data_IF_066948432127
#
_entry.id   IF_066948432127
#
_cell.length_a   1.000
_cell.length_b   1.000
_cell.length_c   1.000
_cell.angle_alpha   90.00
_cell.angle_beta   90.00
_cell.angle_gamma   90.00
#
_symmetry.space_group_name_H-M   'P 1'
#
loop_
_entity.id
_entity.type
_entity.pdbx_description
1 polymer ?
#
# COMPACT_ATOMS: atom_id res chain seq x y z
N UNK A 1 24.39 13.64 -1.74
CA UNK A 1 23.83 15.09 -2.91
C UNK A 1 24.20 15.12 -3.93
N UNK A 2 23.87 15.03 -5.23
CA UNK A 2 24.19 15.62 -6.50
C UNK A 2 23.47 16.46 -7.43
N UNK A 3 24.34 17.57 -7.87
CA UNK A 3 23.17 18.39 -8.61
C UNK A 3 22.63 19.72 -8.30
N UNK A 4 23.35 19.76 -6.91
CA UNK A 4 22.84 20.87 -5.69
C UNK A 4 22.31 22.13 -6.24
N UNK A 5 22.70 22.29 -7.45
CA UNK A 5 22.89 23.80 -8.11
C UNK A 5 21.55 24.13 -8.33
N UNK A 6 20.01 22.85 -8.62
CA UNK A 6 19.12 23.13 -8.82
C UNK A 6 18.58 23.09 -7.63
N UNK A 7 18.49 23.19 -6.76
CA UNK A 7 18.00 23.45 -5.23
C UNK A 7 17.89 24.78 -4.70
N UNK A 8 16.67 25.11 -4.12
CA UNK A 8 16.59 26.66 -3.70
C UNK A 8 17.41 27.40 -2.31
N UNK A 9 18.26 26.89 -1.78
CA UNK A 9 19.45 27.33 -0.89
C UNK A 9 20.64 27.66 -1.87
N UNK A 10 20.66 27.49 -3.60
CA UNK A 10 21.35 27.77 -4.24
C UNK A 10 21.19 28.79 -5.04
N UNK A 11 19.79 28.40 -5.90
CA UNK A 11 18.85 29.08 -7.37
C UNK A 11 18.52 30.18 -6.72
N UNK A 12 17.74 30.24 -5.26
CA UNK A 12 16.58 30.65 -4.87
C UNK A 12 15.33 30.62 -5.66
N UNK A 13 14.56 31.55 -6.32
CA UNK A 13 13.79 32.35 -7.46
C UNK A 13 13.85 31.20 -8.34
N UNK A 14 15.17 30.80 -8.91
CA UNK A 14 15.25 30.36 -10.22
C UNK A 14 15.72 29.09 -10.02
N UNK A 15 15.37 28.05 -8.40
CA UNK A 15 15.48 27.37 -8.39
C UNK A 15 14.70 25.95 -9.10
N UNK A 16 14.72 24.60 -9.40
CA UNK A 16 13.53 24.08 -9.78
C UNK A 16 12.19 23.74 -8.82
N UNK A 17 12.44 23.45 -7.81
CA UNK A 17 11.34 23.18 -6.88
C UNK A 17 11.68 24.39 -5.64
N UNK A 18 11.07 25.12 -4.67
CA UNK A 18 10.88 25.49 -3.69
C UNK A 18 11.16 24.90 -2.26
N UNK A 19 10.97 23.28 -2.75
CA UNK A 19 11.40 22.16 -1.61
C UNK A 19 12.79 22.58 -0.87
N UNK A 20 12.19 22.36 0.42
CA UNK A 20 13.88 21.84 0.87
C UNK A 20 14.08 20.68 2.52
N UNK A 21 13.17 20.42 3.57
CA UNK A 21 12.63 19.50 4.05
C UNK A 21 11.39 19.09 3.25
N UNK A 22 12.22 17.28 2.77
CA UNK A 22 11.07 16.47 2.18
C UNK A 22 10.60 15.07 3.11
N UNK A 23 10.72 14.02 2.40
CA UNK A 23 10.30 12.81 3.01
C UNK A 23 11.21 12.01 3.27
N UNK A 24 12.58 12.05 3.92
CA UNK A 24 13.45 11.44 3.65
C UNK A 24 13.88 10.30 4.79
N UNK A 25 13.04 10.17 5.94
CA UNK A 25 12.62 9.38 6.70
C UNK A 25 11.94 8.39 6.11
N UNK A 26 10.52 8.75 5.91
CA UNK A 26 9.66 7.85 5.00
C UNK A 26 9.94 7.09 3.97
N UNK A 27 10.77 7.52 3.15
CA UNK A 27 11.47 6.82 2.06
C UNK A 27 12.51 5.99 2.25
N UNK A 28 13.38 5.99 3.50
CA UNK A 28 14.29 5.20 4.22
C UNK A 28 13.81 4.00 4.54
N UNK A 29 12.24 4.44 5.19
CA UNK A 29 10.94 3.11 5.42
C UNK A 29 10.71 2.79 4.22
N UNK A 30 10.45 2.71 3.01
CA UNK A 30 10.27 2.34 1.79
C UNK A 30 11.19 1.71 1.57
N UNK A 31 12.75 2.18 1.34
CA UNK A 31 13.49 1.44 0.82
C UNK A 31 13.98 0.02 1.59
N UNK A 32 13.81 0.27 2.82
CA UNK A 32 14.00 -0.96 3.93
C UNK A 32 12.93 -2.14 3.46
N UNK A 33 11.64 -1.65 3.59
CA UNK A 33 10.42 -2.69 3.29
C UNK A 33 11.28 -3.28 1.45
N UNK A 34 11.26 -2.33 0.76
CA UNK A 34 12.32 -2.97 -0.64
C UNK A 34 13.06 -4.42 -0.71
N UNK A 35 13.96 -3.70 0.39
CA UNK A 35 15.28 -4.49 0.49
C UNK A 35 14.97 -6.12 1.51
N UNK A 36 14.14 -5.96 2.40
CA UNK A 36 13.50 -6.83 3.39
C UNK A 36 12.66 -7.86 2.61
N UNK A 37 12.06 -7.41 1.81
CA UNK A 37 10.78 -8.34 0.89
C UNK A 37 11.82 -8.41 -0.57
N UNK A 38 12.25 -7.50 -0.66
CA UNK A 38 12.79 -7.96 -2.39
C UNK A 38 11.83 -8.11 -3.73
N UNK A 39 12.42 -8.70 -4.72
CA UNK A 39 11.71 -8.72 -5.96
C UNK A 39 10.53 -9.68 -5.63
N UNK A 40 11.08 -10.84 -5.38
CA UNK A 40 10.36 -11.95 -4.69
C UNK A 40 9.05 -11.79 -3.73
N UNK A 41 9.30 -11.35 -2.91
CA UNK A 41 8.43 -10.57 -1.52
C UNK A 41 7.12 -9.96 -2.13
N UNK A 42 7.58 -8.93 -2.88
CA UNK A 42 6.85 -7.80 -3.41
C UNK A 42 5.99 -8.65 -4.32
N UNK A 43 6.06 -9.18 -4.99
CA UNK A 43 5.89 -9.90 -6.30
C UNK A 43 4.52 -10.90 -5.35
N UNK A 44 4.72 -11.53 -4.44
CA UNK A 44 3.89 -12.04 -3.42
C UNK A 44 3.01 -11.26 -3.04
N UNK A 45 2.91 -10.67 -2.38
CA UNK A 45 1.92 -9.46 -1.76
C UNK A 45 1.29 -9.00 -2.80
N UNK A 46 1.65 -8.40 -3.59
CA UNK A 46 1.35 -7.94 -4.94
C UNK A 46 0.15 -8.70 -6.01
N UNK A 47 0.59 -10.10 -5.27
CA UNK A 47 -0.12 -11.55 -6.27
C UNK A 47 -1.44 -11.94 -5.46
N UNK A 48 -1.13 -11.36 -4.11
CA UNK A 48 -1.92 -11.87 -2.81
C UNK A 48 -3.19 -10.67 -3.02
N UNK A 49 -2.59 -9.60 -2.88
CA UNK A 49 -3.88 -8.59 -2.78
C UNK A 49 -4.48 -8.75 -3.83
N UNK A 50 -3.64 -8.72 -5.24
CA UNK A 50 -4.59 -9.02 -6.37
C UNK A 50 -5.79 -10.31 -6.73
N UNK A 51 -5.32 -11.52 -6.03
CA UNK A 51 -6.06 -12.12 -5.78
C UNK A 51 -7.45 -12.25 -4.86
N UNK A 52 -7.08 -11.43 -3.82
CA UNK A 52 -8.27 -10.88 -3.07
C UNK A 52 -9.16 -10.09 -3.93
N UNK A 53 -8.50 -9.16 -4.90
CA UNK A 53 -9.57 -8.20 -5.38
C UNK A 53 -10.48 -9.05 -6.75
N UNK A 54 -9.39 -10.30 -7.31
CA UNK A 54 -10.38 -11.07 -8.28
C UNK A 54 -11.37 -11.97 -7.36
N UNK A 55 -11.19 -12.42 -6.26
CA UNK A 55 -12.24 -13.58 -5.55
C UNK A 55 -13.49 -12.44 -4.91
N UNK A 56 -13.34 -10.88 -5.04
CA UNK A 56 -14.84 -10.00 -4.36
C UNK A 56 -14.85 -9.76 -5.45
N UNK A 57 -14.27 -9.83 -6.79
CA UNK A 57 -15.08 -9.49 -7.95
C UNK A 57 -15.98 -10.74 -9.04
N UNK A 58 -14.92 -11.97 -8.75
CA UNK A 58 -16.44 -12.76 -8.95
C UNK A 58 -17.73 -13.10 -7.72
N UNK A 59 -16.99 -13.11 -6.54
CA UNK A 59 -18.21 -13.21 -5.50
C UNK A 59 -19.65 -12.27 -5.60
N UNK A 60 -19.45 -11.42 -6.19
CA UNK A 60 -20.14 -10.02 -6.30
C UNK A 60 -20.66 -9.90 -7.66
N UNK A 61 -20.42 -10.81 -8.75
CA UNK A 61 -20.94 -11.13 -10.03
C UNK A 61 -21.58 -12.42 -8.88
N UNK A 62 -21.09 -13.13 -8.75
CA UNK A 62 -22.48 -14.25 -8.82
C UNK A 62 -23.51 -14.17 -7.67
N UNK A 63 -23.55 -13.10 -7.09
CA UNK A 63 -24.98 -12.19 -6.18
C UNK A 63 -25.93 -11.23 -6.94
N UNK A 64 -25.16 -11.19 -8.55
CA UNK A 64 -26.04 -10.55 -9.82
C UNK A 64 -25.69 -8.86 -9.73
N UNK A 65 -24.57 -8.07 -9.02
CA UNK A 65 -23.59 -7.05 -9.09
C UNK A 65 -22.90 -6.90 -10.27
N UNK A 66 -22.63 -6.12 -11.27
CA UNK A 66 -22.24 -5.81 -12.04
C UNK A 66 -20.74 -5.04 -11.86
N UNK A 67 -19.74 -6.19 -12.31
CA UNK A 67 -18.06 -5.38 -12.03
C UNK A 67 -18.11 -4.19 -13.02
N UNK A 68 -17.72 -2.91 -13.27
CA UNK A 68 -18.08 -1.84 -14.30
C UNK A 68 -16.40 -1.82 -14.45
N UNK A 69 -15.27 -2.38 -13.87
CA UNK A 69 -13.82 -1.95 -14.43
C UNK A 69 -13.50 -3.21 -15.10
N UNK A 70 -13.20 -3.63 -16.56
CA UNK A 70 -12.97 -5.00 -17.07
C UNK A 70 -11.65 -5.27 -16.84
N UNK A 71 -11.04 -4.00 -16.19
CA UNK A 71 -9.28 -4.50 -15.97
C UNK A 71 -8.99 -3.96 -14.69
N UNK A 72 -8.12 -4.38 -13.60
CA UNK A 72 -7.94 -4.02 -12.26
C UNK A 72 -6.92 -4.24 -11.44
N UNK A 73 -6.23 -3.82 -10.99
CA UNK A 73 -5.05 -4.43 -9.91
C UNK A 73 -5.62 -5.11 -8.56
N UNK A 74 -6.14 -3.65 -7.13
CA UNK A 74 -6.60 -4.27 -6.53
C UNK A 74 -7.86 -3.70 -6.09
N UNK A 75 -7.97 -2.69 -6.70
CA UNK A 75 -9.63 -1.93 -6.92
C UNK A 75 -10.85 -2.35 -7.68
N UNK A 76 -11.73 -2.60 -7.22
CA UNK A 76 -12.91 -2.59 -8.27
C UNK A 76 -13.90 -2.04 -7.86
N UNK A 77 -14.47 -1.41 -8.80
CA UNK A 77 -15.82 -0.57 -9.43
C UNK A 77 -17.14 -1.33 -9.48
N UNK A 78 -18.26 -1.12 -8.78
CA UNK A 78 -19.09 -2.33 -8.62
C UNK A 78 -20.81 -1.43 -8.94
N UNK A 79 -21.54 -1.71 -9.50
CA UNK A 79 -22.70 -0.95 -9.72
C UNK A 79 -23.66 -2.27 -9.23
N UNK A 80 -23.93 -2.00 -7.73
CA UNK A 80 -25.06 -3.08 -6.84
C UNK A 80 -26.38 -3.06 -7.50
N UNK A 81 -26.83 -3.83 -7.59
CA UNK A 81 -28.27 -4.44 -8.45
C UNK A 81 -29.18 -5.06 -7.11
N UNK A 82 -29.91 -4.54 -7.10
CA UNK A 82 -31.24 -4.78 -5.59
C UNK A 82 -30.87 -3.99 -4.29
N UNK A 83 -29.74 -3.14 -4.11
CA UNK A 83 -29.20 -2.98 -2.98
C UNK A 83 -28.80 -1.37 -3.39
N UNK A 84 -29.30 -0.53 -2.47
CA UNK A 84 -29.09 0.39 -2.45
C UNK A 84 -27.40 1.09 -2.10
N UNK A 85 -26.24 1.80 -2.38
CA UNK A 85 -25.18 2.01 -2.23
C UNK A 85 -25.17 2.27 -1.02
N UNK A 86 -26.14 3.43 -0.19
CA UNK A 86 -26.25 3.76 0.78
C UNK A 86 -26.44 2.47 2.01
N UNK A 87 -27.21 1.23 1.88
CA UNK A 87 -27.44 0.27 2.66
C UNK A 87 -26.18 -0.65 2.56
N UNK A 88 -25.68 -0.58 1.31
CA UNK A 88 -23.92 -1.55 1.55
C UNK A 88 -22.98 -0.70 2.27
N UNK A 89 -23.17 0.69 2.06
CA UNK A 89 -22.09 1.15 2.99
C UNK A 89 -22.63 1.16 4.61
N UNK A 90 -24.05 1.04 5.01
CA UNK A 90 -24.12 0.99 6.19
C UNK A 90 -23.80 -0.76 6.89
N UNK A 91 -24.07 -1.69 5.92
CA UNK A 91 -23.65 -3.18 6.69
C UNK A 91 -22.33 -3.42 6.25
N UNK A 92 -21.46 -2.98 5.77
CA UNK A 92 -19.37 -2.64 5.65
C UNK A 92 -19.40 -1.86 6.89
N UNK A 93 -19.86 -0.87 7.76
CA UNK A 93 -19.51 -0.15 8.31
C UNK A 93 -20.04 -0.36 10.00
N UNK A 94 -21.16 -1.35 10.04
CA UNK A 94 -21.67 -2.11 11.14
C UNK A 94 -19.99 -3.21 10.77
N UNK A 95 -19.04 -4.01 10.09
CA UNK A 95 -18.45 -4.66 10.54
C UNK A 95 -16.97 -4.07 10.23
N UNK A 96 -16.96 -2.73 10.65
CA UNK A 96 -15.43 -1.96 10.83
C UNK A 96 -15.12 -1.84 9.45
N UNK A 97 -15.60 -1.71 8.36
CA UNK A 97 -15.23 -1.89 7.23
C UNK A 97 -15.80 -0.31 6.01
N UNK A 98 -14.73 0.66 5.75
CA UNK A 98 -15.44 1.64 4.95
C UNK A 98 -15.09 1.61 3.16
N UNK A 99 -16.23 1.83 3.01
CA UNK A 99 -16.09 1.68 1.04
C UNK A 99 -16.25 2.92 0.67
N UNK A 100 -16.10 3.39 -0.97
CA UNK A 100 -16.03 4.90 -1.45
C UNK A 100 -17.09 4.19 -2.29
N UNK A 101 -18.34 5.54 -1.78
CA UNK A 101 -19.31 5.68 -3.17
C UNK A 101 -19.15 6.66 -3.70
N UNK A 102 -19.13 6.51 -5.20
CA UNK A 102 -19.52 7.38 -6.05
C UNK A 102 -21.08 7.31 -6.62
N UNK A 103 -21.42 8.71 -5.92
CA UNK A 103 -22.96 9.38 -6.11
C UNK A 103 -23.39 9.78 -7.06
N UNK A 104 -22.56 10.22 -8.46
CA UNK A 104 -22.65 10.32 -8.69
C UNK A 104 -22.85 9.34 -10.31
N UNK A 105 -22.88 8.24 -9.87
CA UNK A 105 -22.97 6.98 -11.33
C UNK A 105 -23.93 5.91 -9.90
N UNK A 106 -23.77 6.46 -8.72
CA UNK A 106 -24.28 5.28 -7.94
C UNK A 106 -23.79 4.21 -7.60
N UNK A 107 -22.27 3.89 -8.04
CA UNK A 107 -21.21 3.20 -7.92
C UNK A 107 -20.80 3.15 -6.93
N UNK A 108 -20.31 1.71 -6.00
CA UNK A 108 -19.19 1.38 -5.41
C UNK A 108 -17.58 1.06 -5.69
N UNK A 109 -17.06 1.46 -5.12
CA UNK A 109 -14.95 1.44 -5.25
C UNK A 109 -14.93 0.54 -3.93
N UNK A 110 -14.14 -0.34 -4.24
CA UNK A 110 -13.74 -1.20 -3.26
C UNK A 110 -12.02 -1.47 -3.45
N UNK A 111 -11.08 -1.20 -2.92
CA UNK A 111 -9.88 -1.31 -2.70
C UNK A 111 -9.22 -2.52 -1.83
N UNK A 112 -8.72 -3.49 -1.94
CA UNK A 112 -8.03 -4.22 -1.38
C UNK A 112 -6.52 -3.91 -0.90
N UNK A 113 -6.01 -4.26 0.20
CA UNK A 113 -4.32 -4.13 0.78
C UNK A 113 -4.07 -5.23 0.79
N UNK A 114 -2.51 -4.94 1.65
CA UNK A 114 -1.68 -6.28 2.25
C UNK A 114 -2.28 -6.54 3.81
N UNK A 115 -3.33 -5.71 4.36
CA UNK A 115 -3.64 -5.96 5.52
C UNK A 115 -5.10 -6.71 5.80
N UNK A 116 -5.89 -6.86 4.45
CA UNK A 116 -7.39 -7.31 3.95
C UNK A 116 -6.92 -8.50 4.09
N UNK A 117 -7.47 -8.65 5.52
CA UNK A 117 -8.04 -10.29 5.50
C UNK A 117 -8.87 -11.17 4.76
N UNK A 118 -9.06 -12.68 4.52
CA UNK A 118 -10.17 -13.15 4.10
C UNK A 118 -11.05 -13.22 4.87
N UNK A 119 -11.29 -12.70 6.15
CA UNK A 119 -12.38 -12.38 6.85
C UNK A 119 -12.97 -11.00 6.59
N UNK A 120 -12.35 -10.18 5.49
CA UNK A 120 -12.75 -8.69 5.69
C UNK A 120 -13.59 -8.95 3.88
N UNK A 121 -13.09 -10.09 2.96
CA UNK A 121 -13.42 -10.29 1.96
C UNK A 121 -14.80 -10.75 1.74
N UNK A 122 -15.29 -12.25 2.88
CA UNK A 122 -16.44 -12.71 3.54
C UNK A 122 -17.56 -11.62 3.87
N UNK A 123 -16.54 -10.50 4.92
CA UNK A 123 -17.75 -9.73 5.01
C UNK A 123 -18.30 -8.63 4.37
N UNK A 124 -17.65 -7.81 3.26
CA UNK A 124 -17.76 -6.97 2.00
C UNK A 124 -19.30 -8.51 0.93
N UNK A 125 -18.82 -9.81 0.91
CA UNK A 125 -19.46 -10.53 0.33
C UNK A 125 -20.91 -10.49 1.14
N UNK A 126 -20.67 -11.18 1.87
CA UNK A 126 -22.05 -11.13 3.02
C UNK A 126 -23.04 -9.75 3.11
N UNK A 127 -22.23 -8.82 2.93
CA UNK A 127 -22.91 -7.40 2.84
C UNK A 127 -23.34 -7.27 1.45
N UNK A 128 -23.16 -7.91 0.59
CA UNK A 128 -23.77 -7.89 -0.93
C UNK A 128 -25.09 -8.76 -0.96
N UNK A 129 -25.47 -9.66 0.02
CA UNK A 129 -26.01 -10.51 -0.04
C UNK A 129 -26.06 -11.94 -0.72
N UNK A 130 -24.61 -12.28 -0.79
CA UNK A 130 -24.26 -13.62 -1.03
C UNK A 130 -24.15 -14.30 0.25
N UNK A 131 -25.01 -15.32 0.39
CA UNK A 131 -25.04 -16.43 1.78
C UNK A 131 -24.23 -17.23 1.95
N UNK A 132 -23.59 -17.46 2.72
CA UNK A 132 -22.10 -18.43 2.79
C UNK A 132 -21.19 -18.30 2.29
N UNK A 133 -20.02 -17.13 1.67
CA UNK A 133 -19.15 -16.98 1.06
C UNK A 133 -18.09 -18.35 1.46
N UNK A 134 -17.90 -19.49 0.23
CA UNK A 134 -16.96 -20.21 0.03
C UNK A 134 -15.48 -19.80 -0.26
N UNK A 135 -14.72 -18.81 0.18
CA UNK A 135 -13.12 -18.38 -0.18
C UNK A 135 -12.95 -19.75 -1.37
N UNK A 136 -12.86 -21.01 -0.81
CA UNK A 136 -11.87 -22.18 -1.47
C UNK A 136 -13.00 -22.26 -3.03
N UNK A 137 -14.43 -21.93 -3.02
CA UNK A 137 -15.10 -22.03 -4.65
C UNK A 137 -14.14 -20.65 -5.44
N UNK A 138 -14.21 -20.14 -4.50
CA UNK A 138 -14.24 -18.20 -5.21
C UNK A 138 -13.07 -17.92 -5.74
N UNK A 139 -11.88 -19.29 -4.71
CA UNK A 139 -10.91 -18.57 -5.52
C UNK A 139 -10.29 -19.19 -6.69
N UNK A 140 -10.96 -20.58 -6.55
CA UNK A 140 -10.56 -21.45 -8.09
C UNK A 140 -11.55 -20.92 -9.10
N UNK A 141 -12.58 -20.62 -9.03
CA UNK A 141 -13.30 -19.53 -10.08
C UNK A 141 -12.56 -17.70 -10.52
N UNK A 142 -12.07 -17.06 -9.31
CA UNK A 142 -10.70 -16.18 -9.80
C UNK A 142 -10.06 -16.88 -10.76
N UNK A 143 -9.43 -17.70 -9.99
CA UNK A 143 -7.78 -18.18 -11.01
C UNK A 143 -8.33 -18.23 -12.75
N UNK A 144 -9.63 -18.21 -13.10
CA UNK A 144 -10.21 -18.75 -14.01
C UNK A 144 -10.27 -17.17 -14.90
N UNK A 145 -10.49 -16.33 -13.81
CA UNK A 145 -10.67 -14.76 -14.25
C UNK A 145 -9.83 -14.06 -14.87
N UNK A 146 -9.43 -13.77 -15.85
CA UNK A 146 -8.58 -12.82 -16.29
C UNK A 146 -8.78 -11.17 -15.77
N UNK A 147 -8.34 -10.30 -14.84
CA UNK A 147 -8.38 -9.64 -14.69
C UNK A 147 -7.31 -8.32 -15.06
N UNK A 148 -6.26 -8.82 -15.30
CA UNK A 148 -5.24 -8.18 -16.42
C UNK A 148 -5.34 -8.78 -17.85
N UNK A 149 -5.13 -7.84 -19.03
CA UNK A 149 -4.96 -8.05 -20.21
C UNK A 149 -3.26 -8.53 -20.25
N UNK A 150 -2.61 -10.30 -20.69
CA UNK A 150 -1.22 -10.38 -21.03
C UNK A 150 -0.74 -9.54 -21.56
N UNK A 151 -1.02 -8.44 -22.23
CA UNK A 151 -0.08 -7.31 -22.65
C UNK A 151 0.38 -6.13 -21.18
N UNK A 152 -0.30 -5.98 -20.22
CA UNK A 152 -0.15 -5.52 -19.03
C UNK A 152 0.74 -5.99 -18.13
N UNK A 153 1.07 -7.38 -18.48
CA UNK A 153 1.82 -8.19 -17.53
C UNK A 153 3.31 -7.60 -17.77
N UNK A 154 4.02 -7.63 -16.16
CA UNK A 154 5.15 -6.98 -16.23
C UNK A 154 6.40 -8.17 -16.74
N UNK A 155 7.71 -7.89 -17.93
CA UNK A 155 8.22 -8.84 -18.15
C UNK A 155 9.44 -8.87 -17.49
N UNK A 156 9.26 -7.47 -17.39
CA UNK A 156 10.89 -7.21 -16.76
C UNK A 156 11.54 -7.26 -15.34
N UNK A 157 12.65 -8.18 -15.06
CA UNK A 157 13.31 -7.89 -13.84
C UNK A 157 13.30 -6.74 -12.94
N UNK A 158 12.65 -7.08 -11.69
CA UNK A 158 13.54 -5.15 -10.77
C UNK A 158 14.04 -5.36 -9.68
N UNK A 159 14.40 -4.92 -8.91
CA UNK A 159 15.65 -4.80 -7.87
C UNK A 159 16.23 -6.10 -7.85
N UNK A 160 17.07 -5.84 -9.29
CA UNK A 160 18.21 -7.12 -9.69
C UNK A 160 19.31 -6.94 -8.61
N UNK A 161 19.52 -5.61 -7.80
CA UNK A 161 21.07 -5.14 -7.24
C UNK A 161 20.62 -6.20 -5.83
N UNK A 162 22.00 -6.47 -5.82
CA UNK A 162 22.49 -7.62 -4.89
C UNK A 162 22.29 -6.99 -3.33
N UNK A 163 21.72 -6.04 -3.02
CA UNK A 163 21.67 -5.23 -1.84
C UNK A 163 20.23 -5.48 -1.48
N UNK A 164 19.12 -5.81 -2.69
CA UNK A 164 18.11 -6.15 -2.44
C UNK A 164 17.84 -7.58 -2.24
N UNK A 165 18.38 -8.65 -2.14
CA UNK A 165 18.30 -9.73 -2.27
C UNK A 165 18.65 -10.50 -0.58
N UNK A 166 20.15 -9.73 -0.64
CA UNK A 166 20.98 -10.26 0.66
C UNK A 166 20.60 -10.05 2.13
N UNK A 167 19.37 -9.37 2.79
CA UNK A 167 19.23 -8.81 3.71
C UNK A 167 17.64 -9.45 3.85
N UNK A 168 17.44 -10.60 3.86
CA UNK A 168 16.01 -11.11 4.13
C UNK A 168 15.45 -11.99 4.96
N UNK A 169 16.49 -12.12 6.41
CA UNK A 169 16.23 -12.38 7.77
C UNK A 169 15.66 -11.26 8.73
N UNK A 170 15.36 -11.27 9.82
CA UNK A 170 14.99 -10.19 10.44
C UNK A 170 16.18 -9.58 11.12
N UNK A 171 16.99 -10.41 11.55
CA UNK A 171 18.37 -10.34 12.43
C UNK A 171 19.61 -9.49 11.55
N UNK A 172 19.66 -10.00 9.99
CA UNK A 172 20.01 -9.73 8.81
C UNK A 172 19.71 -8.27 8.40
N UNK A 173 18.79 -7.95 8.18
CA UNK A 173 18.14 -6.33 8.16
C UNK A 173 18.17 -5.45 9.85
N UNK A 174 18.27 -5.87 10.54
CA UNK A 174 18.29 -5.28 12.19
C UNK A 174 19.78 -4.87 11.69
N UNK A 175 20.80 -6.17 11.74
CA UNK A 175 22.33 -5.47 11.67
C UNK A 175 22.66 -4.73 10.46
N UNK A 176 21.95 -5.28 9.21
CA UNK A 176 22.35 -3.96 8.39
C UNK A 176 21.70 -2.62 8.55
N UNK A 177 20.47 -2.38 9.51
CA UNK A 177 20.10 -0.73 9.75
C UNK A 177 21.03 -0.57 10.50
N UNK A 178 21.62 -1.11 11.84
CA UNK A 178 22.14 -0.92 13.31
C UNK A 178 23.42 -0.43 12.37
N UNK A 179 24.22 -1.13 11.21
CA UNK A 179 25.39 -1.03 10.77
C UNK A 179 25.46 0.83 9.74
N UNK A 180 24.21 0.87 9.29
CA UNK A 180 23.94 2.24 8.00
C UNK A 180 24.02 3.19 9.32
N UNK A 181 23.16 3.14 10.75
CA UNK A 181 22.89 3.86 11.29
C UNK A 181 24.35 4.74 12.32
N UNK A 182 25.34 3.42 12.61
CA UNK A 182 26.68 3.47 12.93
C UNK A 182 27.25 4.50 12.21
N UNK A 183 27.14 5.11 11.49
CA UNK A 183 27.91 5.99 10.15
C UNK A 183 27.59 7.32 10.00
N UNK A 184 26.01 7.44 10.68
CA UNK A 184 25.72 8.66 10.71
C UNK A 184 25.55 9.33 12.27
N UNK A 185 26.11 10.85 12.42
CA UNK A 185 26.55 11.41 13.43
C UNK A 185 25.24 12.47 13.46
N UNK A 186 24.46 12.26 15.17
CA UNK A 186 23.36 12.29 15.41
C UNK A 186 22.99 13.11 17.09
N UNK A 187 21.85 13.20 17.03
CA UNK A 187 21.71 14.09 19.00
C UNK A 187 22.02 13.15 19.67
N UNK A 188 22.38 11.48 19.23
CA UNK A 188 22.49 10.71 20.44
C UNK A 188 23.92 10.24 20.85
N UNK A 189 25.05 11.04 19.44
CA UNK A 189 25.94 11.23 20.04
C UNK A 189 26.94 12.90 20.70
N UNK A 190 25.99 13.60 20.37
CA UNK A 190 26.24 15.01 21.07
C UNK A 190 25.37 16.16 20.33
N UNK A 191 25.68 17.62 20.45
CA UNK A 191 25.47 18.90 19.66
C UNK A 191 25.72 18.54 18.05
N UNK A 192 24.40 19.37 17.62
CA UNK A 192 24.25 19.25 16.06
C UNK A 192 24.09 21.19 15.56
N UNK A 193 25.06 21.83 16.05
CA UNK A 193 24.99 23.29 15.72
C UNK A 193 24.60 23.70 14.51
N UNK A 194 23.64 22.96 14.02
CA UNK A 194 22.95 23.73 12.48
C UNK A 194 22.16 24.99 12.61
N UNK A 195 22.84 25.89 11.84
CA UNK A 195 22.06 27.58 12.09
C UNK A 195 20.30 27.39 10.93
N UNK A 196 19.46 27.78 11.65
CA UNK A 196 18.21 27.53 11.12
C UNK A 196 17.45 26.48 10.85
N UNK A 197 18.03 25.41 11.57
CA UNK A 197 17.29 23.96 11.81
C UNK A 197 16.86 23.82 12.83
N UNK A 198 17.30 24.39 13.98
CA UNK A 198 16.90 24.51 15.22
C UNK A 198 16.55 23.08 15.98
N UNK A 199 17.95 22.41 15.60
CA UNK A 199 18.01 20.87 16.54
C UNK A 199 17.49 20.61 17.59
N UNK A 200 16.94 20.46 18.37
CA UNK A 200 16.82 20.68 19.80
C UNK A 200 16.35 19.01 20.25
N UNK A 201 15.79 18.52 21.55
CA UNK A 201 15.59 17.80 21.56
C UNK A 201 14.07 16.98 21.15
N UNK A 202 14.17 15.91 21.08
CA UNK A 202 13.15 15.06 20.30
C UNK A 202 12.19 14.48 21.20
N UNK A 203 11.99 14.56 22.51
CA UNK A 203 11.33 13.67 23.58
C UNK A 203 10.63 12.83 22.94
N UNK A 204 11.55 11.14 23.97
CA UNK A 204 10.48 10.05 23.41
C UNK A 204 9.04 9.83 24.14
N UNK A 205 8.45 10.46 25.23
CA UNK A 205 7.22 10.96 25.04
C UNK A 205 6.54 11.47 23.93
N UNK A 206 6.55 12.34 23.20
CA UNK A 206 6.46 12.42 21.86
C UNK A 206 6.35 12.03 20.47
N UNK A 207 7.36 11.30 20.48
CA UNK A 207 7.22 10.42 19.50
C UNK A 207 6.59 9.11 19.68
N UNK A 208 6.37 8.57 21.27
CA UNK A 208 5.37 7.37 20.82
C UNK A 208 4.59 7.58 20.29
N UNK A 209 3.63 8.57 20.34
CA UNK A 209 2.31 8.40 19.77
C UNK A 209 1.95 8.23 18.79
N UNK A 210 3.09 8.69 17.52
CA UNK A 210 3.25 8.68 16.07
C UNK A 210 2.91 7.09 15.38
N UNK A 211 3.43 6.30 16.60
CA UNK A 211 3.11 4.48 15.70
C UNK A 211 1.51 4.17 17.02
N UNK A 212 0.92 4.61 17.63
CA UNK A 212 -0.12 3.80 18.50
C UNK A 212 -1.23 3.31 17.13
#
# INVERSE_FOLDING_TARGET
MALQTREQRIKRERATPNICTSQALLANGAAFYAIYHGSEGLKKIASEMHKKAKILSVGLESVGHTVVNGTFFDTITVNLKGITPEDYVTCCVEKGINIFVDYSHGTVSISVDEATTEGHVVSLLEAAGLKLPVIGVLSKLAEQKRAMPLQMLRKHVFLGHSILQKYKSESELMRYIHRLHGKDYGLMHGCVPLGSCTVKLNPAAAMFSLSW
#
